data_IF_517898314608
#
_entry.id   IF_517898314608
#
_cell.length_a   1.000
_cell.length_b   1.000
_cell.length_c   1.000
_cell.angle_alpha   90.00
_cell.angle_beta   90.00
_cell.angle_gamma   90.00
#
_symmetry.space_group_name_H-M   'P 1'
#
loop_
_entity.id
_entity.type
_entity.pdbx_description
1 polymer ?
#
# COMPACT_ATOMS: atom_id res chain seq x y z
N UNK A 1 5.28 10.14 -10.36
CA UNK A 1 4.90 9.24 -9.36
C UNK A 1 3.28 9.75 -9.14
N UNK A 2 2.77 9.33 -8.99
CA UNK A 2 1.23 9.28 -8.96
C UNK A 2 0.64 9.59 -7.32
N UNK A 3 -0.36 10.43 -6.91
CA UNK A 3 -0.80 10.65 -5.90
C UNK A 3 -2.03 9.15 -5.65
N UNK A 4 -1.20 8.95 -4.43
CA UNK A 4 -2.35 8.02 -4.12
C UNK A 4 -2.95 7.97 -2.77
N UNK A 5 -4.48 8.40 -2.28
CA UNK A 5 -4.90 8.65 -1.43
C UNK A 5 -5.55 7.77 -0.26
N UNK A 6 -5.08 7.15 0.72
CA UNK A 6 -5.29 6.29 1.52
C UNK A 6 -6.60 6.38 2.82
N UNK A 7 -7.53 6.08 2.23
CA UNK A 7 -8.97 6.61 3.27
C UNK A 7 -8.67 6.46 4.70
N UNK A 8 -9.09 6.79 5.48
CA UNK A 8 -9.69 8.55 5.09
C UNK A 8 -8.28 9.45 5.26
N UNK A 9 -7.56 9.26 5.28
CA UNK A 9 -6.39 9.90 4.98
C UNK A 9 -6.65 11.42 3.86
N UNK A 10 -6.05 12.32 4.29
CA UNK A 10 -6.13 13.52 3.57
C UNK A 10 -5.35 13.93 2.55
N UNK A 11 -3.76 13.55 2.97
CA UNK A 11 -2.97 13.77 2.37
C UNK A 11 -2.73 12.72 1.16
N UNK A 12 -1.87 12.99 -0.18
CA UNK A 12 -2.02 11.64 -0.59
C UNK A 12 -0.06 11.18 -0.45
N UNK A 13 0.03 10.27 -0.83
CA UNK A 13 1.16 9.22 -0.63
C UNK A 13 1.61 8.91 -2.20
N UNK A 14 2.94 9.70 -2.83
CA UNK A 14 3.23 9.48 -3.85
C UNK A 14 3.72 8.54 -4.43
N UNK A 15 3.11 7.49 -5.41
CA UNK A 15 3.18 5.88 -5.42
C UNK A 15 4.11 5.75 -6.49
N UNK A 16 4.81 4.68 -6.73
CA UNK A 16 5.12 4.22 -8.03
C UNK A 16 4.25 3.61 -8.98
N UNK A 17 3.96 3.91 -10.28
CA UNK A 17 2.80 2.59 -10.97
C UNK A 17 4.08 1.50 -11.53
N UNK A 18 4.06 0.67 -11.03
CA UNK A 18 4.98 -0.60 -11.51
C UNK A 18 4.29 -1.79 -12.04
N UNK A 19 4.42 -1.50 -13.36
CA UNK A 19 3.50 -2.56 -14.42
C UNK A 19 4.23 -3.49 -14.15
N UNK A 20 5.88 -4.10 -13.86
CA UNK A 20 6.42 -5.70 -13.55
C UNK A 20 6.06 -6.11 -12.13
N UNK A 21 5.44 -5.40 -11.06
CA UNK A 21 5.40 -5.79 -9.55
C UNK A 21 3.70 -6.52 -9.65
N UNK A 22 3.36 -7.20 -9.35
CA UNK A 22 2.11 -8.43 -9.06
C UNK A 22 1.28 -7.73 -8.08
N UNK A 23 1.86 -7.14 -6.81
CA UNK A 23 1.35 -6.56 -5.73
C UNK A 23 1.41 -5.18 -5.34
N UNK A 24 0.29 -4.48 -4.82
CA UNK A 24 1.04 -2.95 -4.15
C UNK A 24 1.69 -3.40 -2.63
N UNK A 25 1.68 -2.10 -2.46
CA UNK A 25 2.79 -1.79 -1.47
C UNK A 25 2.56 -0.42 -0.69
N UNK A 26 2.84 -0.25 0.55
CA UNK A 26 2.90 0.88 1.19
C UNK A 26 3.57 0.66 2.24
N UNK A 27 4.46 1.74 2.66
CA UNK A 27 5.17 2.21 3.65
C UNK A 27 4.38 2.33 4.93
N UNK A 28 4.45 1.06 5.70
CA UNK A 28 4.06 1.18 7.08
C UNK A 28 5.10 1.32 8.25
N UNK A 29 4.45 1.65 9.74
CA UNK A 29 5.78 1.34 10.81
C UNK A 29 4.28 1.38 11.97
N UNK A 30 5.09 0.64 12.58
CA UNK A 30 4.54 -0.15 14.36
C UNK A 30 2.96 -1.14 14.07
N UNK A 31 3.94 -1.80 12.96
CA UNK A 31 3.36 -2.95 12.75
C UNK A 31 3.27 -4.08 13.82
N UNK A 32 2.27 -4.27 14.50
CA UNK A 32 1.66 -5.21 15.64
C UNK A 32 0.31 -6.11 14.58
N UNK A 33 0.74 -7.16 15.14
CA UNK A 33 -0.10 -8.77 15.28
C UNK A 33 -1.26 -8.50 15.87
N UNK A 34 -1.96 -9.23 15.82
CA UNK A 34 -3.51 -9.50 17.08
C UNK A 34 -4.23 -10.64 16.76
N UNK A 35 -5.41 -11.12 17.46
CA UNK A 35 -5.98 -12.14 17.49
C UNK A 35 -7.69 -11.06 17.44
N UNK A 36 -8.52 -11.18 17.16
CA UNK A 36 -9.70 -10.56 17.49
C UNK A 36 -10.96 -11.76 17.05
N UNK A 37 -11.60 -12.11 17.70
CA UNK A 37 -12.67 -13.06 17.61
C UNK A 37 -12.21 -14.63 16.78
N UNK A 38 -10.91 -14.41 17.11
CA UNK A 38 -10.25 -15.83 16.65
C UNK A 38 -9.76 -15.62 15.00
N UNK A 39 -9.63 -14.48 14.38
CA UNK A 39 -8.90 -14.08 13.46
C UNK A 39 -8.04 -13.46 13.16
N UNK A 40 -6.94 -13.57 12.53
CA UNK A 40 -5.66 -12.69 12.84
C UNK A 40 -6.11 -10.86 12.40
N UNK A 41 -5.75 -10.25 12.98
CA UNK A 41 -5.54 -8.81 12.42
C UNK A 41 -4.04 -7.86 12.69
N UNK A 42 -4.24 -6.60 11.72
CA UNK A 42 -2.95 -6.02 12.20
C UNK A 42 -2.98 -4.37 12.40
N UNK A 43 -2.50 -4.27 13.55
CA UNK A 43 -2.10 -2.80 13.36
C UNK A 43 -1.39 -2.19 13.33
N UNK A 44 -1.20 -1.05 12.35
CA UNK A 44 -0.13 -0.30 11.46
C UNK A 44 -0.30 1.39 11.83
N UNK A 45 0.69 2.13 11.56
CA UNK A 45 0.43 3.54 10.91
C UNK A 45 1.02 3.61 9.95
N UNK A 46 0.00 4.81 9.29
CA UNK A 46 0.68 5.13 7.97
C UNK A 46 1.05 6.66 7.96
N UNK A 47 2.10 7.01 7.88
CA UNK A 47 2.74 8.43 8.16
C UNK A 47 3.06 8.93 6.71
N UNK A 48 2.80 10.12 6.56
CA UNK A 48 3.17 10.83 5.23
C UNK A 48 4.26 11.74 5.59
N UNK A 49 5.49 11.22 4.77
CA UNK A 49 6.43 12.05 5.38
C UNK A 49 6.48 13.15 4.69
N UNK A 50 5.78 14.18 3.53
CA UNK A 50 5.95 15.35 3.73
C UNK A 50 4.92 16.22 4.48
N UNK A 51 3.82 15.54 4.82
CA UNK A 51 2.85 16.51 5.49
C UNK A 51 2.95 15.84 7.35
N UNK A 52 3.19 14.89 6.88
CA UNK A 52 3.74 14.49 8.72
C UNK A 52 2.38 13.63 9.06
N UNK A 53 1.14 13.59 8.25
CA UNK A 53 -0.23 13.77 8.78
C UNK A 53 -0.29 11.88 9.10
N UNK A 54 -0.50 11.46 10.09
CA UNK A 54 -0.44 9.92 10.42
C UNK A 54 -1.82 9.37 10.81
N UNK A 55 -2.16 8.24 10.28
CA UNK A 55 -3.14 7.64 10.91
C UNK A 55 -2.81 6.07 11.36
N UNK A 56 -3.92 5.34 12.07
CA UNK A 56 -3.46 4.01 12.72
C UNK A 56 -4.37 3.36 12.54
N UNK A 57 -4.17 2.66 11.47
CA UNK A 57 -5.29 1.52 11.19
C UNK A 57 -4.89 0.11 11.53
N UNK A 58 -6.34 -0.09 11.68
CA UNK A 58 -6.59 -1.47 12.17
C UNK A 58 -7.56 -2.70 11.17
N UNK A 59 -6.60 -3.63 10.39
CA UNK A 59 -6.94 -4.55 9.74
C UNK A 59 -7.72 -5.62 9.80
N UNK A 60 -8.43 -6.44 9.18
CA UNK A 60 -8.16 -8.06 8.90
C UNK A 60 -7.06 -8.60 8.31
N UNK A 61 -6.14 -9.43 8.68
CA UNK A 61 -4.71 -9.83 8.09
C UNK A 61 -6.11 -10.80 6.44
N UNK A 62 -5.23 -10.51 5.67
CA UNK A 62 -6.16 -10.99 4.58
C UNK A 62 -5.26 -12.46 3.57
N UNK A 63 -3.69 -12.22 3.77
CA UNK A 63 -2.66 -13.56 3.88
C UNK A 63 -1.61 -12.84 4.24
N UNK A 64 -0.64 -13.49 4.36
CA UNK A 64 0.39 -13.29 4.77
C UNK A 64 1.85 -14.39 4.55
N UNK A 65 2.05 -14.18 2.51
CA UNK A 65 2.89 -14.68 2.00
C UNK A 65 4.34 -15.12 2.63
N UNK A 66 5.14 -15.53 2.68
CA UNK A 66 6.48 -15.93 3.47
C UNK A 66 7.26 -15.13 2.08
N UNK A 67 8.34 -14.41 2.13
CA UNK A 67 9.30 -14.06 0.78
C UNK A 67 10.35 -14.33 1.33
N UNK A 68 11.24 -15.42 0.36
CA UNK A 68 12.62 -15.41 0.68
C UNK A 68 13.66 -14.55 0.14
N UNK A 69 14.70 -14.37 1.17
CA UNK A 69 16.09 -13.52 1.00
C UNK A 69 17.41 -14.39 1.29
N UNK A 70 18.08 -13.47 0.67
CA UNK A 70 19.68 -14.17 0.63
C UNK A 70 19.69 -14.28 2.33
N UNK A 71 18.93 -13.38 3.12
CA UNK A 71 19.80 -13.62 4.73
C UNK A 71 18.35 -14.37 5.21
N UNK A 72 17.68 -15.13 4.38
CA UNK A 72 16.17 -15.79 5.37
C UNK A 72 15.00 -15.50 4.50
N UNK A 73 14.24 -15.70 5.80
CA UNK A 73 12.69 -15.36 5.00
C UNK A 73 12.08 -14.49 5.68
N UNK A 74 11.08 -13.99 5.06
CA UNK A 74 10.13 -12.71 5.70
C UNK A 74 9.07 -13.12 5.72
N UNK A 75 8.08 -12.99 6.26
CA UNK A 75 6.69 -12.58 6.23
C UNK A 75 6.26 -11.56 5.75
N UNK A 76 5.31 -11.31 4.97
CA UNK A 76 4.77 -9.86 4.58
C UNK A 76 3.06 -9.88 4.80
N UNK A 77 2.66 -8.97 5.74
CA UNK A 77 1.56 -8.95 5.77
C UNK A 77 0.61 -8.12 4.92
N UNK A 78 -0.36 -8.51 4.16
CA UNK A 78 -1.49 -8.30 3.04
C UNK A 78 -2.81 -8.00 3.35
N UNK A 79 -3.34 -6.34 3.54
CA UNK A 79 -4.26 -6.07 3.88
C UNK A 79 -5.27 -5.46 2.60
N UNK A 80 -6.71 -5.21 2.94
CA UNK A 80 -7.66 -4.66 2.20
C UNK A 80 -7.42 -2.91 2.75
N UNK A 81 -7.02 -2.19 1.15
CA UNK A 81 -7.01 -1.01 1.77
C UNK A 81 -7.93 -0.33 1.09
N UNK A 82 -8.89 0.85 1.17
CA UNK A 82 -9.21 1.56 0.73
C UNK A 82 -8.78 2.88 -0.60
N UNK A 83 -8.35 2.94 -1.59
CA UNK A 83 -7.39 3.86 -1.76
C UNK A 83 -8.14 4.90 -2.59
N UNK A 84 -7.94 6.26 -3.00
CA UNK A 84 -8.33 6.93 -4.09
C UNK A 84 -7.13 7.10 -4.78
N UNK A 85 -7.39 7.19 -6.28
CA UNK A 85 -6.61 7.13 -6.94
C UNK A 85 -7.32 8.35 -8.78
N UNK A 86 -7.41 9.32 -8.48
CA UNK A 86 -7.83 10.53 -8.87
C UNK A 86 -9.32 10.33 -8.84
N UNK A 87 -10.08 10.19 -9.39
CA UNK A 87 -11.68 9.92 -8.89
C UNK A 87 -11.95 8.84 -8.55
N UNK A 88 -11.65 7.99 -8.88
CA UNK A 88 -11.73 6.50 -8.19
C UNK A 88 -11.31 6.27 -7.05
N UNK A 89 -12.15 5.15 -6.08
CA UNK A 89 -12.09 4.70 -4.99
C UNK A 89 -12.08 3.25 -5.32
N UNK A 90 -11.01 2.23 -5.01
CA UNK A 90 -10.64 1.12 -5.24
C UNK A 90 -10.05 0.71 -3.89
N UNK A 91 -11.00 -0.62 -3.99
CA UNK A 91 -10.67 -1.41 -2.18
C UNK A 91 -9.63 -2.31 -3.33
N UNK A 92 -8.41 -2.82 -2.68
CA UNK A 92 -7.39 -3.59 -2.73
C UNK A 92 -6.36 -4.03 -2.21
N UNK A 93 -5.56 -5.12 -2.33
CA UNK A 93 -4.51 -5.88 -1.33
C UNK A 93 -3.26 -4.62 -1.65
N UNK A 94 -2.81 -4.77 -0.47
CA UNK A 94 -1.80 -4.10 -0.19
C UNK A 94 -0.89 -4.98 1.00
N UNK A 95 0.46 -5.10 0.00
CA UNK A 95 1.46 -5.32 1.67
C UNK A 95 1.64 -4.55 2.37
N UNK A 96 2.32 -4.71 3.63
CA UNK A 96 2.88 -3.49 4.69
C UNK A 96 4.23 -4.15 4.35
N UNK A 97 5.13 -2.78 3.95
CA UNK A 97 6.31 -2.82 3.91
C UNK A 97 7.21 -1.59 4.44
N UNK A 98 8.57 -1.96 5.02
CA UNK A 98 9.17 -0.43 5.32
C UNK A 98 9.95 0.09 4.51
N UNK A 99 9.81 0.98 3.92
CA UNK A 99 9.71 1.82 2.38
C UNK A 99 10.60 2.83 2.70
N UNK A 100 11.12 3.58 3.74
CA UNK A 100 11.83 4.79 4.86
C UNK A 100 12.91 4.97 3.28
N UNK A 101 13.71 3.97 2.93
CA UNK A 101 14.65 4.20 2.04
C UNK A 101 14.13 4.71 0.40
N UNK A 102 13.59 4.46 0.20
CA UNK A 102 13.26 5.05 -1.11
C UNK A 102 12.41 6.21 -1.42
N UNK A 103 12.12 6.53 -2.64
CA UNK A 103 11.67 8.33 -3.10
C UNK A 103 10.33 8.01 -3.21
N UNK A 104 9.81 6.74 -2.56
CA UNK A 104 7.82 6.85 -2.89
C UNK A 104 7.68 5.48 -1.58
N UNK A 105 6.55 6.41 -1.20
CA UNK A 105 5.97 5.33 0.12
C UNK A 105 4.83 4.53 -0.41
N UNK A 106 4.23 4.32 -1.54
CA UNK A 106 3.61 3.37 -2.20
C UNK A 106 3.83 2.86 -2.93
N UNK A 107 3.44 1.60 -4.12
CA UNK A 107 4.14 1.07 -4.82
C UNK A 107 2.19 0.36 -5.43
N UNK A 108 1.90 0.91 -6.78
CA UNK A 108 0.77 0.29 -7.17
C UNK A 108 1.46 -0.52 -8.49
N UNK A 109 0.91 -1.80 -7.95
CA UNK A 109 1.36 -3.28 -8.49
C UNK A 109 0.14 -3.29 -9.76
N UNK A 110 0.17 -4.43 -10.42
CA UNK A 110 -0.99 -5.07 -11.52
C UNK A 110 -2.10 -5.27 -10.80
N UNK A 111 -2.15 -5.43 -9.34
CA UNK A 111 -3.22 -6.13 -8.76
C UNK A 111 -4.39 -4.79 -8.85
N UNK A 112 -4.26 -3.49 -9.03
CA UNK A 112 -4.94 -2.24 -9.15
C UNK A 112 -5.07 -2.26 -10.96
N UNK A 113 -3.81 -2.16 -11.36
CA UNK A 113 -3.87 -1.41 -12.92
C UNK A 113 -4.25 -2.30 -14.04
N UNK A 114 -4.61 -3.52 -13.08
CA UNK A 114 -5.00 -4.96 -14.30
C UNK A 114 -6.69 -4.33 -14.80
N UNK A 115 -6.93 -4.13 -15.80
CA UNK A 115 -8.41 -3.80 -15.94
C UNK A 115 -8.73 -2.54 -15.43
N UNK A 116 -8.05 -1.85 -14.87
CA UNK A 116 -8.84 -0.39 -14.12
C UNK A 116 -8.31 0.31 -14.91
N UNK A 117 -7.12 0.67 -15.10
CA UNK A 117 -5.93 2.01 -15.46
C UNK A 117 -5.70 1.58 -16.69
N UNK A 118 -4.93 2.38 -17.78
CA UNK A 118 -4.25 2.45 -18.80
C UNK A 118 -2.91 3.64 -18.44
N UNK A 119 -1.73 3.01 -18.43
CA UNK A 119 -0.74 3.04 -18.22
C UNK A 119 -0.11 3.91 -19.50
N UNK A 120 0.33 5.04 -19.21
CA UNK A 120 0.59 6.05 -20.43
C UNK A 120 2.04 6.84 -20.03
N UNK A 121 2.94 6.78 -20.21
CA UNK A 121 3.99 7.39 -19.98
C UNK A 121 4.26 9.14 -20.19
N UNK A 122 3.54 8.82 -21.90
CA UNK A 122 3.20 10.66 -22.12
C UNK A 122 2.35 11.21 -21.35
N UNK A 123 1.63 10.83 -20.17
CA UNK A 123 0.33 11.32 -19.30
C UNK A 123 0.64 11.21 -18.01
N UNK A 124 1.97 11.71 -17.68
CA UNK A 124 2.50 11.53 -16.49
C UNK A 124 1.34 12.28 -15.41
N UNK A 125 1.31 11.45 -14.09
CA UNK A 125 0.06 12.52 -13.14
C UNK A 125 -1.02 11.55 -13.75
N UNK A 126 -1.45 11.25 -14.85
CA UNK A 126 -3.15 11.01 -14.94
C UNK A 126 -4.20 10.37 -14.10
N UNK A 127 -3.01 9.86 -12.95
CA UNK A 127 -4.45 8.98 -12.23
C UNK A 127 -4.11 10.04 -10.46
N UNK A 128 -5.24 10.94 -10.86
CA UNK A 128 -5.42 12.37 -10.08
C UNK A 128 -6.79 12.74 -9.48
#
# INVERSE_FOLDING_TARGET
>A
MEPVYFLPMKSPFLSRIDTGAETSSVDADHVVSFERDGEKWVAFNLVNRETGEKHRFEKKIKRQPTVKRINGSEERVVVMMDVRMGEEIVKAEFSLAARDRFNYQGLIGRNILTGRFVVDTSLANALR
#
